data_IF_037014828861
#
_entry.id   IF_037014828861
#
_cell.length_a   1.000
_cell.length_b   1.000
_cell.length_c   1.000
_cell.angle_alpha   90.00
_cell.angle_beta   90.00
_cell.angle_gamma   90.00
#
_symmetry.space_group_name_H-M   'P 1'
#
loop_
_entity.id
_entity.type
_entity.pdbx_description
1 polymer ?
#
# COMPACT_ATOMS: atom_id res chain seq x y z
N UNK A 1 38.44 -41.49 7.47
CA UNK A 1 39.10 -40.24 6.23
C UNK A 1 37.81 -38.86 6.24
N UNK A 2 37.89 -38.26 7.40
CA UNK A 2 36.86 -36.59 7.47
C UNK A 2 37.26 -36.22 6.95
N UNK A 3 36.76 -35.57 5.70
CA UNK A 3 36.73 -34.44 4.54
C UNK A 3 36.70 -32.76 5.40
N UNK A 4 37.87 -32.43 5.48
CA UNK A 4 37.87 -31.02 5.76
C UNK A 4 36.89 -30.13 5.32
N UNK A 5 36.34 -29.48 6.27
CA UNK A 5 35.11 -28.68 6.23
C UNK A 5 35.20 -27.53 5.70
N UNK A 6 35.03 -27.29 4.15
CA UNK A 6 35.28 -26.35 3.39
C UNK A 6 34.51 -25.05 3.88
N UNK A 7 34.68 -24.08 4.54
CA UNK A 7 33.44 -23.02 4.83
C UNK A 7 33.97 -21.99 3.64
N UNK A 8 32.45 -22.16 3.47
CA UNK A 8 31.95 -21.04 2.10
C UNK A 8 31.49 -19.54 2.35
N UNK A 9 31.52 -18.95 1.92
CA UNK A 9 30.92 -17.75 1.78
C UNK A 9 30.24 -16.92 0.91
N UNK A 10 28.42 -16.89 1.25
CA UNK A 10 27.69 -16.62 -0.48
C UNK A 10 27.10 -15.63 -0.09
N UNK A 11 26.97 -14.54 -1.00
CA UNK A 11 25.85 -13.71 -1.02
C UNK A 11 24.59 -13.68 -1.63
N UNK A 12 23.47 -13.91 -0.91
CA UNK A 12 22.34 -13.92 -1.68
C UNK A 12 21.16 -13.56 -1.02
N UNK A 13 20.58 -12.90 -2.53
CA UNK A 13 19.35 -11.65 -2.40
C UNK A 13 17.93 -12.06 -1.35
N UNK A 14 17.77 -10.87 -0.73
CA UNK A 14 16.64 -11.74 0.14
C UNK A 14 15.19 -10.51 -0.30
N UNK A 15 14.74 -11.64 -1.20
CA UNK A 15 12.93 -10.83 -1.36
C UNK A 15 12.35 -10.98 -0.27
N UNK A 16 11.28 -9.85 -0.08
CA UNK A 16 10.36 -9.11 0.93
C UNK A 16 10.96 -8.78 2.30
N UNK A 17 12.15 -7.98 2.58
CA UNK A 17 13.15 -7.49 3.08
C UNK A 17 13.13 -5.93 3.21
N UNK A 18 11.87 -5.63 3.81
CA UNK A 18 11.56 -4.15 3.92
C UNK A 18 11.72 -3.16 4.96
N UNK A 19 12.02 -3.89 6.49
CA UNK A 19 12.46 -3.52 7.32
C UNK A 19 13.42 -3.33 8.28
N UNK A 20 13.63 -3.30 8.82
CA UNK A 20 15.37 -3.56 9.98
C UNK A 20 14.70 -4.75 10.87
N UNK A 21 13.74 -5.54 11.20
CA UNK A 21 13.18 -6.36 11.59
C UNK A 21 13.35 -7.04 10.62
N UNK A 22 13.46 -7.62 9.29
CA UNK A 22 13.78 -8.46 8.34
C UNK A 22 14.78 -8.90 8.35
N UNK A 23 16.11 -7.75 8.84
CA UNK A 23 17.26 -7.97 9.05
C UNK A 23 17.21 -8.80 9.70
N UNK A 24 16.72 -9.09 11.25
CA UNK A 24 17.32 -9.50 12.56
C UNK A 24 16.42 -10.57 12.46
N UNK A 25 15.56 -11.50 11.97
CA UNK A 25 14.76 -12.20 11.64
C UNK A 25 15.37 -13.42 10.26
N UNK A 26 15.85 -12.72 9.44
CA UNK A 26 16.50 -13.24 8.64
C UNK A 26 18.53 -13.91 9.03
N UNK A 27 18.43 -12.66 9.98
CA UNK A 27 19.65 -13.60 10.80
C UNK A 27 19.55 -14.54 11.68
N UNK A 28 18.69 -14.37 12.26
CA UNK A 28 18.57 -14.97 13.44
C UNK A 28 18.33 -16.58 12.75
N UNK A 29 16.69 -16.68 11.86
CA UNK A 29 16.50 -17.99 11.26
C UNK A 29 18.12 -18.84 10.84
N UNK A 30 18.53 -17.81 9.86
CA UNK A 30 19.96 -18.70 9.06
C UNK A 30 20.42 -18.92 9.91
N UNK A 31 21.01 -18.29 11.05
CA UNK A 31 21.50 -18.97 12.20
C UNK A 31 21.02 -20.04 12.52
N UNK A 32 20.26 -20.82 12.72
CA UNK A 32 19.19 -22.19 13.00
C UNK A 32 19.64 -22.88 12.16
N UNK A 33 20.34 -22.71 10.96
CA UNK A 33 20.26 -23.59 10.15
C UNK A 33 21.52 -24.58 10.09
N UNK A 34 21.35 -26.29 10.11
CA UNK A 34 22.76 -26.77 10.90
C UNK A 34 23.96 -26.46 9.89
N UNK A 35 24.17 -25.96 9.06
CA UNK A 35 25.19 -25.62 7.95
C UNK A 35 25.76 -24.43 7.78
N UNK A 36 24.69 -23.61 8.64
CA UNK A 36 25.59 -22.66 8.68
C UNK A 36 26.21 -22.30 10.25
N UNK A 37 27.43 -21.44 9.74
CA UNK A 37 27.90 -20.59 10.38
C UNK A 37 27.73 -19.39 11.08
N UNK A 38 27.79 -18.40 10.02
CA UNK A 38 27.20 -16.94 10.21
C UNK A 38 26.12 -16.77 9.23
N UNK A 39 25.47 -15.81 9.28
CA UNK A 39 24.84 -15.09 8.63
C UNK A 39 24.72 -13.30 9.05
N UNK A 40 24.96 -12.54 7.73
CA UNK A 40 24.47 -10.84 8.23
C UNK A 40 23.92 -10.40 7.11
N UNK A 41 23.00 -9.57 7.56
CA UNK A 41 22.16 -9.38 6.42
C UNK A 41 22.17 -7.54 6.55
N UNK A 42 21.65 -7.18 5.45
CA UNK A 42 21.75 -5.50 4.86
C UNK A 42 21.01 -5.36 4.29
N UNK A 43 19.89 -4.40 4.93
CA UNK A 43 18.20 -4.07 4.57
C UNK A 43 18.74 -2.87 3.40
N UNK A 44 20.30 -2.16 3.21
CA UNK A 44 20.40 -1.64 2.19
C UNK A 44 20.85 -2.40 0.83
N UNK A 45 20.74 -3.14 0.97
CA UNK A 45 21.56 -4.31 -0.65
C UNK A 45 20.31 -5.23 -0.25
N UNK A 46 19.15 -5.59 0.52
CA UNK A 46 18.68 -6.45 0.26
C UNK A 46 19.11 -8.10 0.44
N UNK A 47 20.21 -8.14 0.93
CA UNK A 47 20.88 -9.13 0.66
C UNK A 47 21.67 -9.50 2.56
N UNK A 48 21.70 -11.09 2.39
CA UNK A 48 22.30 -12.06 3.26
C UNK A 48 23.76 -12.62 2.40
N UNK A 49 24.41 -12.19 3.67
CA UNK A 49 26.06 -13.03 3.37
C UNK A 49 25.82 -14.04 4.69
N UNK A 50 25.82 -15.07 3.91
CA UNK A 50 26.05 -16.45 4.58
C UNK A 50 27.18 -17.36 4.63
N UNK A 51 28.07 -17.99 5.60
CA UNK A 51 29.34 -18.47 5.74
C UNK A 51 28.96 -19.72 6.47
N UNK A 52 29.34 -20.53 5.62
CA UNK A 52 28.98 -22.16 6.42
C UNK A 52 29.37 -23.29 5.45
N UNK A 53 28.79 -24.86 6.05
CA UNK A 53 29.55 -25.65 4.79
C UNK A 53 28.32 -26.35 4.01
N UNK A 54 28.21 -25.70 2.82
CA UNK A 54 27.77 -26.70 1.59
C UNK A 54 27.87 -27.21 0.44
N UNK A 55 29.11 -28.00 0.86
CA UNK A 55 29.86 -28.74 0.20
C UNK A 55 29.86 -27.71 -1.80
N UNK A 56 30.25 -28.87 -2.86
CA UNK A 56 30.47 -28.24 -3.96
C UNK A 56 28.63 -28.21 -4.46
N UNK A 57 27.64 -27.92 -3.77
CA UNK A 57 26.43 -27.68 -3.80
C UNK A 57 26.12 -25.95 -5.15
N UNK A 58 25.49 -26.26 -6.27
CA UNK A 58 25.57 -25.14 -6.84
C UNK A 58 24.58 -23.93 -6.38
N UNK A 59 25.15 -23.05 -6.37
CA UNK A 59 24.25 -21.75 -5.98
C UNK A 59 22.78 -21.65 -5.62
N UNK A 60 22.14 -21.76 -6.61
CA UNK A 60 20.95 -22.21 -6.71
C UNK A 60 20.05 -23.40 -5.94
N UNK A 61 20.41 -24.36 -5.20
CA UNK A 61 20.16 -25.31 -5.03
C UNK A 61 20.65 -24.71 -3.58
N UNK A 62 21.17 -24.34 -2.70
CA UNK A 62 21.92 -23.28 -1.49
C UNK A 62 20.69 -22.33 -1.19
N UNK A 63 20.19 -21.34 -2.29
CA UNK A 63 19.40 -20.32 -2.38
C UNK A 63 18.08 -20.92 -1.94
N UNK A 64 17.93 -22.35 -2.36
CA UNK A 64 16.30 -23.05 -2.45
C UNK A 64 16.25 -23.57 -1.20
N UNK A 65 17.44 -23.96 -0.68
CA UNK A 65 17.55 -24.80 1.10
C UNK A 65 17.06 -23.69 1.68
N UNK A 66 17.86 -22.49 1.59
CA UNK A 66 18.02 -21.75 2.53
C UNK A 66 16.41 -20.83 2.57
N UNK A 67 16.10 -20.47 1.69
CA UNK A 67 14.50 -20.05 1.13
C UNK A 67 13.82 -20.73 1.77
N UNK A 68 13.94 -21.73 2.21
CA UNK A 68 12.69 -23.21 2.60
C UNK A 68 12.78 -22.65 4.21
N UNK A 69 13.38 -22.80 4.77
CA UNK A 69 13.86 -21.92 6.36
C UNK A 69 13.32 -20.25 6.34
N UNK A 70 13.59 -19.65 5.37
CA UNK A 70 12.74 -18.01 5.10
C UNK A 70 11.56 -17.80 4.52
N UNK A 71 10.76 -18.96 4.44
CA UNK A 71 9.36 -19.22 3.89
C UNK A 71 8.71 -19.04 4.57
N UNK A 72 8.49 -18.88 5.85
CA UNK A 72 7.54 -19.26 7.65
C UNK A 72 7.36 -17.81 7.68
N UNK A 73 8.78 -16.70 7.39
CA UNK A 73 8.38 -15.32 7.42
C UNK A 73 8.02 -14.52 6.05
N UNK A 74 7.52 -15.31 5.17
CA UNK A 74 7.39 -14.76 4.00
C UNK A 74 8.85 -14.28 3.11
N UNK A 75 10.22 -14.17 3.25
CA UNK A 75 11.25 -13.81 3.47
C UNK A 75 11.64 -14.93 2.22
N UNK A 76 12.28 -15.08 1.14
CA UNK A 76 13.13 -15.64 0.18
C UNK A 76 14.66 -15.49 -0.29
N UNK A 77 15.86 -16.29 0.00
CA UNK A 77 16.81 -16.14 -0.23
C UNK A 77 16.82 -16.19 -1.88
N UNK A 78 17.34 -15.71 -2.59
CA UNK A 78 17.81 -16.16 -4.66
C UNK A 78 19.21 -15.65 -4.48
N UNK A 79 19.78 -16.79 -5.60
CA UNK A 79 21.46 -16.54 -5.89
C UNK A 79 21.69 -15.33 -6.87
N UNK A 80 20.52 -14.62 -7.57
CA UNK A 80 20.80 -13.46 -8.59
C UNK A 80 19.40 -12.83 -8.67
N UNK A 81 19.56 -11.27 -8.82
CA UNK A 81 18.59 -10.29 -8.56
C UNK A 81 17.85 -10.09 -9.47
N UNK A 82 16.53 -9.88 -9.25
CA UNK A 82 15.46 -9.78 -9.80
C UNK A 82 16.12 -9.09 -10.94
N UNK A 83 15.62 -9.22 -12.32
CA UNK A 83 15.45 -7.93 -13.68
C UNK A 83 14.01 -7.70 -13.68
N UNK A 84 14.25 -6.25 -13.69
CA UNK A 84 13.11 -5.82 -13.63
C UNK A 84 12.25 -6.77 -14.85
N UNK A 85 10.90 -7.04 -14.77
CA UNK A 85 9.81 -7.55 -15.19
C UNK A 85 9.61 -6.78 -16.37
N UNK A 86 10.34 -6.82 -17.64
CA UNK A 86 9.71 -5.53 -18.50
C UNK A 86 8.66 -6.04 -19.10
N UNK A 87 8.28 -7.60 -19.61
CA UNK A 87 7.38 -7.98 -19.56
C UNK A 87 5.89 -7.96 -19.42
N UNK A 88 5.87 -7.65 -18.00
CA UNK A 88 4.45 -7.38 -17.28
C UNK A 88 4.20 -5.70 -17.28
N UNK A 89 5.01 -4.97 -18.10
CA UNK A 89 4.78 -3.67 -18.11
C UNK A 89 4.26 -3.62 -19.38
N UNK A 90 3.86 -4.60 -20.65
CA UNK A 90 3.43 -5.05 -21.90
C UNK A 90 1.89 -4.97 -21.31
N UNK A 91 1.46 -5.74 -20.44
CA UNK A 91 0.09 -5.69 -20.50
C UNK A 91 -0.49 -4.74 -19.02
N UNK A 92 0.58 -3.96 -18.47
CA UNK A 92 0.19 -3.51 -17.12
C UNK A 92 -0.08 -1.88 -17.91
N UNK A 93 0.27 -1.73 -18.92
CA UNK A 93 0.18 -0.24 -19.33
C UNK A 93 -1.15 0.25 -20.39
N UNK A 94 -1.45 -0.87 -21.20
CA UNK A 94 -2.40 -1.13 -21.74
C UNK A 94 -3.96 -1.11 -20.87
N UNK A 95 -3.67 -1.30 -19.73
CA UNK A 95 -4.49 -1.51 -18.47
C UNK A 95 -4.94 -0.14 -17.90
N UNK A 96 -3.81 0.35 -17.66
CA UNK A 96 -3.81 1.32 -16.74
C UNK A 96 -4.32 3.21 -17.83
N UNK A 97 -3.91 2.81 -19.45
CA UNK A 97 -4.27 3.15 -20.59
C UNK A 97 -5.97 3.32 -20.88
N UNK A 98 -6.90 1.98 -20.58
CA UNK A 98 -7.67 1.84 -20.21
C UNK A 98 -8.36 2.40 -19.23
N UNK A 99 -8.06 2.04 -18.64
CA UNK A 99 -8.87 2.90 -17.15
C UNK A 99 -8.65 4.62 -16.89
N UNK A 100 -7.35 4.52 -17.49
CA UNK A 100 -7.27 6.45 -17.74
C UNK A 100 -8.45 6.80 -18.74
N UNK A 101 -8.46 6.03 -19.93
CA UNK A 101 -9.58 7.19 -20.77
C UNK A 101 -10.62 6.56 -20.32
N UNK A 102 -11.51 5.48 -19.45
CA UNK A 102 -12.73 5.34 -18.53
C UNK A 102 -12.83 6.56 -17.77
N UNK A 103 -11.77 7.08 -17.02
CA UNK A 103 -12.03 7.65 -16.05
C UNK A 103 -12.20 9.50 -16.79
N UNK A 104 -11.18 9.43 -18.32
CA UNK A 104 -11.90 11.12 -18.67
C UNK A 104 -13.23 10.54 -19.60
N UNK A 105 -13.66 9.55 -19.75
CA UNK A 105 -14.99 9.16 -20.09
C UNK A 105 -15.99 9.90 -19.38
N UNK A 106 -15.85 8.90 -17.90
CA UNK A 106 -16.72 9.67 -17.08
C UNK A 106 -16.77 11.11 -16.56
N UNK A 107 -15.69 11.67 -16.68
CA UNK A 107 -15.47 13.29 -16.45
C UNK A 107 -16.24 14.04 -17.26
N UNK A 108 -16.62 13.65 -18.49
CA UNK A 108 -17.24 14.03 -19.93
C UNK A 108 -18.39 13.66 -19.47
N UNK A 109 -19.23 13.05 -19.12
CA UNK A 109 -20.47 12.61 -19.01
C UNK A 109 -21.03 13.12 -18.06
N UNK A 110 -20.25 13.60 -16.82
CA UNK A 110 -20.64 14.92 -15.83
C UNK A 110 -21.14 13.90 -15.05
N UNK A 111 -20.58 12.52 -14.42
CA UNK A 111 -20.95 11.80 -13.45
C UNK A 111 -20.26 12.54 -12.05
N UNK A 112 -19.12 13.07 -12.34
CA UNK A 112 -18.39 13.92 -11.29
C UNK A 112 -19.57 15.17 -10.75
N UNK A 113 -19.75 15.61 -11.76
CA UNK A 113 -20.68 16.98 -11.07
C UNK A 113 -21.61 16.53 -10.00
N UNK A 114 -22.26 15.44 -9.93
CA UNK A 114 -23.01 15.07 -8.68
C UNK A 114 -22.06 15.29 -7.61
N UNK A 115 -21.50 15.05 -7.34
CA UNK A 115 -20.82 15.15 -6.24
C UNK A 115 -19.93 16.33 -5.69
N UNK A 116 -20.14 17.36 -6.63
CA UNK A 116 -19.46 18.75 -6.53
C UNK A 116 -21.10 19.92 -6.19
N UNK A 117 -22.28 19.25 -6.13
CA UNK A 117 -23.52 19.99 -5.64
C UNK A 117 -22.85 20.96 -4.63
N UNK A 118 -23.82 22.33 -4.12
CA UNK A 118 -23.93 23.00 -2.66
C UNK A 118 -24.10 22.37 -1.53
N UNK A 119 -24.34 21.24 -1.15
CA UNK A 119 -24.62 20.45 0.06
C UNK A 119 -24.68 19.25 -0.51
N UNK A 120 -23.55 18.41 -0.16
CA UNK A 120 -23.31 17.00 0.03
C UNK A 120 -24.09 16.49 1.33
N UNK A 121 -24.93 16.32 0.94
CA UNK A 121 -26.15 15.16 2.23
C UNK A 121 -25.06 14.05 2.48
N UNK A 122 -25.65 13.13 3.37
CA UNK A 122 -24.90 11.59 4.06
C UNK A 122 -25.67 10.57 3.18
N UNK A 123 -26.34 10.96 2.02
CA UNK A 123 -26.60 10.24 1.75
C UNK A 123 -25.84 10.05 0.07
N UNK A 124 -25.18 10.93 -0.26
CA UNK A 124 -24.59 11.34 -1.50
C UNK A 124 -23.14 11.09 -1.17
N UNK A 125 -23.06 11.51 0.30
CA UNK A 125 -21.53 11.10 0.27
C UNK A 125 -21.71 9.13 0.34
N UNK A 126 -22.55 8.42 0.51
CA UNK A 126 -22.74 7.17 0.32
C UNK A 126 -22.72 6.71 -0.85
N UNK A 127 -23.67 7.12 -1.90
CA UNK A 127 -23.32 7.03 -3.30
C UNK A 127 -22.09 6.84 -3.62
N UNK A 128 -21.43 8.31 -3.43
CA UNK A 128 -20.02 8.69 -3.58
C UNK A 128 -19.04 7.76 -3.40
N UNK A 129 -19.07 6.61 -1.68
CA UNK A 129 -18.52 5.43 -1.32
C UNK A 129 -18.76 4.60 -2.20
N UNK A 130 -20.09 4.22 -2.75
CA UNK A 130 -20.25 3.08 -3.48
C UNK A 130 -19.38 3.16 -4.96
N UNK A 131 -19.50 4.20 -5.32
CA UNK A 131 -18.92 4.55 -7.13
C UNK A 131 -17.54 4.85 -6.40
N UNK A 132 -16.54 4.92 -5.70
CA UNK A 132 -15.33 5.05 -5.39
C UNK A 132 -14.83 3.86 -5.25
N UNK A 133 -15.94 2.51 -4.96
CA UNK A 133 -15.79 1.28 -4.21
C UNK A 133 -15.50 0.57 -5.46
N UNK A 134 -16.20 1.16 -6.73
CA UNK A 134 -16.29 0.36 -8.35
C UNK A 134 -15.11 1.05 -9.37
N UNK A 135 -14.79 1.97 -8.64
CA UNK A 135 -13.42 3.05 -9.29
C UNK A 135 -12.35 2.41 -9.20
N UNK A 136 -11.22 3.38 -9.66
CA UNK A 136 -9.69 2.78 -9.50
C UNK A 136 -9.23 2.69 -8.06
N UNK A 137 -10.24 3.17 -7.15
CA UNK A 137 -10.10 3.37 -5.63
C UNK A 137 -9.85 1.96 -5.08
N UNK A 138 -10.66 0.94 -5.80
CA UNK A 138 -11.03 -0.68 -5.12
C UNK A 138 -9.53 -0.98 -5.94
N UNK A 139 -8.94 -0.77 -6.68
CA UNK A 139 -7.42 -1.12 -7.30
C UNK A 139 -6.50 -1.57 -6.45
N UNK A 140 -6.40 0.04 -5.70
CA UNK A 140 -5.44 0.10 -4.74
C UNK A 140 -5.86 -0.48 -3.30
N UNK A 141 -6.91 -0.13 -2.68
CA UNK A 141 -7.34 -0.70 -1.38
C UNK A 141 -8.10 -2.23 -1.45
N UNK A 142 -8.65 -2.50 -2.99
CA UNK A 142 -8.83 -4.36 -3.26
C UNK A 142 -7.45 -5.29 -2.90
N UNK A 143 -5.99 -4.37 -3.74
CA UNK A 143 -4.64 -5.07 -3.35
C UNK A 143 -4.33 -4.67 -2.22
N UNK A 144 -4.54 -3.72 -1.15
CA UNK A 144 -4.38 -4.17 0.34
C UNK A 144 -5.22 -5.12 0.92
N UNK A 145 -6.28 -5.30 0.53
CA UNK A 145 -7.39 -6.17 1.31
C UNK A 145 -6.64 -7.49 0.86
N UNK A 146 -6.66 -7.61 -0.35
CA UNK A 146 -6.37 -9.37 -0.84
C UNK A 146 -4.62 -9.19 -0.50
N UNK A 147 -3.49 -8.54 -0.20
CA UNK A 147 -2.49 -8.52 0.17
C UNK A 147 -2.72 -9.29 2.12
N UNK A 148 -3.65 -8.53 2.91
CA UNK A 148 -3.94 -9.51 4.11
C UNK A 148 -4.56 -10.54 4.20
N UNK A 149 -5.48 -10.81 3.38
CA UNK A 149 -5.91 -12.10 3.10
C UNK A 149 -5.25 -12.97 2.70
N UNK A 150 -4.33 -13.03 2.00
CA UNK A 150 -3.54 -13.76 1.52
C UNK A 150 -2.09 -14.17 2.84
N UNK A 151 -1.99 -13.12 4.05
CA UNK A 151 -1.08 -13.28 5.09
C UNK A 151 -2.30 -14.09 6.13
N UNK A 152 -3.01 -13.38 6.02
CA UNK A 152 -4.17 -14.37 7.54
C UNK A 152 -4.59 -15.59 6.42
N UNK A 153 -4.78 -15.96 5.69
CA UNK A 153 -5.51 -17.27 5.26
C UNK A 153 -4.55 -18.31 5.49
N UNK A 154 -3.33 -18.00 6.01
CA UNK A 154 -2.22 -18.85 6.45
C UNK A 154 -2.41 -19.69 7.63
N UNK A 155 -2.91 -18.65 8.75
CA UNK A 155 -3.56 -19.05 10.37
C UNK A 155 -4.54 -19.50 10.49
N UNK A 156 -5.38 -19.72 9.37
CA UNK A 156 -6.60 -20.80 9.28
C UNK A 156 -7.75 -19.83 9.81
N UNK A 157 -7.70 -18.48 10.36
CA UNK A 157 -9.12 -17.33 10.16
C UNK A 157 -8.92 -16.25 9.44
N UNK A 158 -10.15 -16.07 8.13
CA UNK A 158 -9.94 -15.55 7.42
C UNK A 158 -11.46 -14.76 7.50
N UNK A 159 -12.04 -14.94 8.07
CA UNK A 159 -13.11 -13.52 8.53
C UNK A 159 -12.50 -12.33 9.88
N UNK A 160 -11.82 -12.78 10.72
CA UNK A 160 -11.55 -12.00 11.64
C UNK A 160 -10.36 -10.64 11.50
N UNK A 161 -9.66 -11.07 10.62
CA UNK A 161 -8.87 -9.99 9.79
C UNK A 161 -9.61 -8.98 9.23
N UNK A 162 -10.37 -9.52 8.30
CA UNK A 162 -11.23 -9.21 7.07
C UNK A 162 -12.58 -7.95 7.46
N UNK A 163 -12.90 -8.38 8.99
CA UNK A 163 -13.77 -8.17 9.59
C UNK A 163 -12.97 -6.69 10.11
N UNK A 164 -11.77 -6.59 11.17
CA UNK A 164 -11.00 -6.09 11.71
C UNK A 164 -10.62 -5.16 10.86
N UNK A 165 -10.21 -5.43 9.52
CA UNK A 165 -9.66 -4.52 8.68
C UNK A 165 -11.01 -3.47 8.09
N UNK A 166 -12.15 -3.96 8.11
CA UNK A 166 -13.53 -2.91 7.84
C UNK A 166 -13.80 -2.46 8.92
N UNK A 167 -14.02 -2.69 10.27
CA UNK A 167 -14.36 -2.19 11.11
C UNK A 167 -13.25 -1.02 11.74
N UNK A 168 -11.72 -1.00 11.63
CA UNK A 168 -10.69 -0.40 11.66
C UNK A 168 -11.50 1.11 10.66
N UNK A 169 -11.25 0.63 9.32
CA UNK A 169 -11.37 1.67 8.07
C UNK A 169 -12.71 2.39 8.75
N UNK A 170 -13.83 1.86 8.95
CA UNK A 170 -15.37 2.94 9.54
C UNK A 170 -15.12 3.22 10.77
N UNK A 171 -14.16 2.92 11.60
CA UNK A 171 -14.45 3.59 12.81
C UNK A 171 -13.35 5.03 12.63
N UNK A 172 -11.72 4.68 11.77
CA UNK A 172 -11.11 5.54 11.78
C UNK A 172 -11.77 6.86 10.84
N UNK A 173 -12.29 6.69 9.66
CA UNK A 173 -13.10 7.44 8.74
C UNK A 173 -14.14 8.19 9.74
N UNK A 174 -14.60 7.86 10.54
CA UNK A 174 -15.72 8.35 11.73
C UNK A 174 -14.78 9.34 12.24
N UNK A 175 -13.30 8.69 12.87
CA UNK A 175 -13.20 9.58 13.90
C UNK A 175 -12.25 10.86 13.18
N UNK A 176 -10.92 10.62 12.64
CA UNK A 176 -10.62 11.60 11.37
C UNK A 176 -11.12 12.49 10.68
N UNK A 177 -12.56 11.94 10.25
CA UNK A 177 -13.50 12.77 9.88
C UNK A 177 -14.04 14.35 10.41
N UNK A 178 -13.84 13.46 11.77
CA UNK A 178 -14.53 14.73 13.18
C UNK A 178 -13.30 15.30 13.63
N UNK A 179 -12.16 15.17 13.32
CA UNK A 179 -11.05 15.48 13.57
C UNK A 179 -10.37 16.65 12.63
N UNK A 180 -10.66 16.24 11.17
CA UNK A 180 -10.68 17.51 9.97
C UNK A 180 -11.63 18.02 10.16
N UNK A 181 -12.94 17.75 10.34
CA UNK A 181 -13.84 18.99 10.55
C UNK A 181 -14.20 19.67 11.50
N UNK A 182 -13.60 19.36 12.96
CA UNK A 182 -12.66 20.24 14.08
C UNK A 182 -11.66 21.59 13.38
N UNK A 183 -10.98 20.42 12.47
CA UNK A 183 -10.01 21.47 12.06
C UNK A 183 -10.52 22.36 10.96
N UNK A 184 -11.10 22.54 10.14
CA UNK A 184 -11.51 23.41 9.32
C UNK A 184 -12.51 24.57 10.30
N UNK A 185 -12.96 24.00 11.23
CA UNK A 185 -13.49 25.43 12.21
C UNK A 185 -12.75 26.34 13.02
N UNK A 186 -10.98 25.73 12.67
CA UNK A 186 -9.97 26.68 13.62
C UNK A 186 -8.64 26.96 12.42
N UNK A 187 -9.40 26.71 11.03
CA UNK A 187 -8.04 26.73 10.47
C UNK A 187 -9.08 26.71 8.47
N UNK A 188 -9.56 28.32 8.16
CA UNK A 188 -10.02 28.92 7.30
C UNK A 188 -8.93 28.72 6.31
N UNK A 189 -8.80 27.45 5.68
CA UNK A 189 -7.45 27.28 4.51
C UNK A 189 -8.04 28.12 3.18
N UNK A 190 -6.80 29.26 3.52
CA UNK A 190 -7.16 29.89 2.24
C UNK A 190 -6.09 29.14 1.05
N UNK A 191 -5.96 30.09 -0.24
CA UNK A 191 -5.86 29.10 -1.78
C UNK A 191 -4.57 28.31 -1.69
N UNK A 192 -3.99 29.06 -0.60
CA UNK A 192 -2.52 29.04 -0.95
C UNK A 192 -2.14 27.89 0.12
N UNK A 193 -2.95 27.62 1.61
CA UNK A 193 -2.66 26.56 2.33
C UNK A 193 -3.61 25.11 1.62
N UNK A 194 -4.47 25.43 1.02
CA UNK A 194 -5.40 24.14 0.31
C UNK A 194 -4.48 23.89 -1.15
N UNK A 195 -3.25 24.99 -1.67
CA UNK A 195 -2.33 24.29 -2.56
C UNK A 195 -1.49 23.64 -2.09
N UNK A 196 -0.64 23.92 -0.58
CA UNK A 196 0.37 23.31 -0.07
C UNK A 196 0.20 21.79 0.35
N UNK A 197 -0.90 21.91 1.14
CA UNK A 197 -1.64 20.57 1.18
C UNK A 197 -1.51 19.79 0.06
N UNK A 198 -2.60 20.20 -0.80
CA UNK A 198 -3.04 18.89 -2.01
C UNK A 198 -1.42 18.69 -2.96
N UNK A 199 -0.75 19.64 -2.79
CA UNK A 199 1.13 19.30 -3.59
C UNK A 199 1.60 18.49 -2.75
N UNK A 200 1.78 18.49 -1.68
CA UNK A 200 2.27 17.67 -0.12
C UNK A 200 1.58 16.53 -0.74
N UNK A 201 0.07 15.78 -0.58
CA UNK A 201 -0.21 14.91 -0.60
C UNK A 201 -0.24 13.96 -2.30
N UNK A 202 -0.09 14.95 -3.33
CA UNK A 202 0.38 14.75 -4.36
C UNK A 202 2.03 13.93 -4.90
N UNK A 203 2.89 14.33 -4.05
CA UNK A 203 4.38 14.35 -4.18
C UNK A 203 4.03 12.94 -3.60
N UNK A 204 3.26 12.86 -2.46
CA UNK A 204 3.48 11.73 -1.67
C UNK A 204 2.58 10.78 -2.14
N UNK A 205 1.78 10.53 -3.03
CA UNK A 205 1.41 9.63 -4.04
C UNK A 205 2.04 9.46 -5.32
N UNK A 206 3.27 9.92 -5.67
CA UNK A 206 4.01 10.27 -6.83
C UNK A 206 5.16 9.10 -6.03
N UNK A 207 5.71 9.66 -4.63
CA UNK A 207 6.62 8.83 -4.46
C UNK A 207 5.98 6.86 -4.17
N UNK A 208 4.98 7.12 -3.34
CA UNK A 208 4.13 5.48 -3.55
C UNK A 208 4.47 4.82 -4.76
N UNK A 209 3.53 5.82 -5.86
CA UNK A 209 3.55 5.02 -7.57
C UNK A 209 4.51 4.70 -8.07
N UNK A 210 5.88 5.54 -7.48
CA UNK A 210 6.88 5.21 -8.02
C UNK A 210 7.59 3.83 -7.70
N UNK A 211 7.13 3.92 -6.36
CA UNK A 211 7.66 2.42 -5.14
C UNK A 211 6.51 1.35 -5.57
N UNK A 212 5.76 1.48 -6.07
CA UNK A 212 4.97 0.31 -6.12
C UNK A 212 5.52 0.26 -8.00
N UNK A 213 6.12 0.80 -8.71
CA UNK A 213 6.58 -0.10 -9.97
C UNK A 213 7.90 -1.08 -9.88
N UNK A 214 8.46 -0.71 -8.62
CA UNK A 214 9.81 -1.25 -8.72
C UNK A 214 10.73 -1.23 -9.45
N UNK A 215 11.03 0.00 -10.21
CA UNK A 215 12.19 -0.02 -11.40
C UNK A 215 13.04 1.12 -10.67
N UNK A 216 12.91 1.98 -10.15
CA UNK A 216 13.86 2.71 -9.39
C UNK A 216 14.27 2.17 -8.11
N UNK A 217 15.76 1.27 -8.26
CA UNK A 217 16.22 1.04 -7.09
C UNK A 217 17.20 2.36 -5.71
N UNK A 218 16.65 3.50 -6.59
CA UNK A 218 17.20 4.22 -5.89
C UNK A 218 16.10 4.75 -4.86
N UNK A 219 14.84 4.83 -4.76
CA UNK A 219 13.68 5.56 -3.93
C UNK A 219 13.06 4.42 -2.95
N UNK A 220 13.92 3.62 -3.02
CA UNK A 220 13.72 3.03 -1.72
C UNK A 220 13.80 3.73 -0.32
N UNK A 221 14.83 4.44 0.23
CA UNK A 221 14.93 5.04 1.21
C UNK A 221 14.07 6.26 1.26
N UNK A 222 13.30 6.65 0.69
CA UNK A 222 12.20 7.31 0.83
C UNK A 222 11.07 6.75 1.71
N UNK A 223 11.08 5.72 2.03
CA UNK A 223 10.11 5.36 3.37
C UNK A 223 10.50 5.51 4.40
N UNK A 224 9.75 6.01 5.59
CA UNK A 224 9.60 6.33 6.83
C UNK A 224 9.52 5.50 7.60
N UNK A 225 10.62 4.48 7.10
CA UNK A 225 11.15 3.51 7.68
C UNK A 225 11.23 3.47 9.68
N UNK A 226 10.45 2.36 10.37
CA UNK A 226 10.26 2.72 11.92
C UNK A 226 11.65 2.91 12.70
N UNK A 227 11.99 4.35 13.26
CA UNK A 227 13.26 4.08 13.66
C UNK A 227 13.76 2.96 14.94
N UNK A 228 14.96 2.63 14.44
CA UNK A 228 15.46 1.31 15.18
C UNK A 228 15.11 1.04 16.62
N UNK A 229 14.85 2.18 17.49
CA UNK A 229 14.66 2.54 18.78
C UNK A 229 12.92 2.12 19.04
N UNK A 230 12.26 2.69 17.80
CA UNK A 230 10.47 1.74 18.29
C UNK A 230 10.28 0.19 17.70
N UNK A 231 11.42 -0.08 16.99
CA UNK A 231 11.28 -1.68 16.62
C UNK A 231 11.62 -2.43 17.65
N UNK A 232 12.39 -2.23 18.79
CA UNK A 232 13.28 -2.80 20.27
C UNK A 232 11.87 -2.71 21.06
N UNK A 233 10.84 -2.03 21.40
CA UNK A 233 10.29 -2.03 22.23
C UNK A 233 8.25 -2.54 21.48
N UNK A 234 8.25 -2.78 19.84
CA UNK A 234 7.32 -3.24 19.14
C UNK A 234 7.16 -4.99 19.69
N UNK A 235 8.39 -5.06 19.48
CA UNK A 235 8.58 -6.90 20.21
C UNK A 235 8.31 -7.57 21.02
N UNK A 236 8.13 -6.82 22.36
CA UNK A 236 7.35 -7.21 23.19
C UNK A 236 6.20 -7.29 23.06
N UNK A 237 5.42 -6.26 22.20
CA UNK A 237 4.14 -5.95 21.87
C UNK A 237 3.42 -6.71 20.71
N UNK A 238 4.22 -8.09 20.01
CA UNK A 238 4.54 -8.30 18.31
C UNK A 238 2.95 -9.50 18.92
N UNK A 239 2.49 -9.87 20.07
CA UNK A 239 1.27 -10.79 20.24
C UNK A 239 0.03 -10.03 19.84
N UNK A 240 0.27 -8.48 20.35
CA UNK A 240 -1.19 -7.73 20.44
C UNK A 240 -0.86 -6.63 19.15
N UNK A 241 -0.11 -6.52 18.46
CA UNK A 241 -0.20 -6.26 17.02
C UNK A 241 -0.11 -7.46 16.51
N UNK A 242 0.08 -8.66 15.91
CA UNK A 242 -0.42 -9.60 15.03
C UNK A 242 -2.20 -9.69 14.99
N UNK A 243 -3.05 -9.49 16.16
CA UNK A 243 -4.29 -9.34 15.69
C UNK A 243 -4.81 -7.88 15.12
N UNK A 244 -4.77 -7.24 15.54
CA UNK A 244 -5.19 -5.27 15.70
C UNK A 244 -4.63 -4.98 14.43
N UNK A 245 -3.13 -5.90 13.52
CA UNK A 245 -2.44 -5.15 12.07
C UNK A 245 -3.66 -4.79 11.20
N UNK A 246 -4.74 -5.84 10.70
CA UNK A 246 -5.59 -5.51 9.49
C UNK A 246 -6.51 -3.96 9.93
N UNK A 247 -6.59 -3.64 11.54
CA UNK A 247 -7.82 -2.96 11.89
C UNK A 247 -6.88 -1.49 11.49
N UNK A 248 -5.43 -1.28 12.11
CA UNK A 248 -4.76 -0.15 11.90
C UNK A 248 -4.63 -0.21 9.92
N UNK A 249 -4.84 -0.98 9.29
CA UNK A 249 -4.08 -1.17 7.91
C UNK A 249 -5.53 -0.55 7.46
N UNK A 250 -6.78 -0.61 7.84
CA UNK A 250 -7.98 -0.39 7.00
C UNK A 250 -7.68 1.29 7.76
N UNK A 251 -7.24 1.67 8.68
CA UNK A 251 -7.44 2.86 9.29
C UNK A 251 -6.60 3.69 8.83
N UNK A 252 -5.07 3.22 8.05
CA UNK A 252 -4.03 3.58 7.28
C UNK A 252 -5.26 4.25 6.04
N UNK A 253 -6.15 3.33 6.01
CA UNK A 253 -6.54 3.87 4.14
C UNK A 253 -7.33 5.40 4.04
N UNK A 254 -7.68 5.82 5.32
CA UNK A 254 -7.55 6.89 5.54
C UNK A 254 -6.95 8.00 5.10
N UNK A 255 -5.51 7.87 5.26
CA UNK A 255 -4.38 8.46 3.86
C UNK A 255 -3.88 8.24 2.40
N UNK A 256 -4.98 6.97 2.27
CA UNK A 256 -4.58 6.74 0.88
C UNK A 256 -4.94 7.94 0.00
N UNK A 257 -4.17 8.31 -1.15
CA UNK A 257 -4.65 9.16 -2.01
C UNK A 257 -5.23 8.38 -2.64
N UNK A 258 -6.60 8.53 -3.16
CA UNK A 258 -7.68 8.30 -3.62
C UNK A 258 -8.71 9.65 -3.89
N UNK A 259 -8.60 9.77 -5.20
CA UNK A 259 -9.36 11.65 -5.64
C UNK A 259 -10.62 11.51 -5.03
N UNK A 260 -11.34 10.35 -4.71
CA UNK A 260 -12.73 10.48 -3.91
C UNK A 260 -13.06 10.35 -3.04
N UNK A 261 -11.80 9.98 -2.16
CA UNK A 261 -11.43 10.34 -0.30
C UNK A 261 -10.76 11.58 -0.35
N UNK A 262 -10.59 11.87 -1.60
CA UNK A 262 -9.98 13.52 -0.93
C UNK A 262 -10.94 14.52 -1.15
N UNK A 263 -11.18 14.56 -2.14
CA UNK A 263 -12.63 15.10 -2.24
C UNK A 263 -13.89 14.98 -1.05
N UNK A 264 -13.96 13.89 -0.38
CA UNK A 264 -14.79 13.93 0.46
C UNK A 264 -14.28 14.68 2.18
N UNK A 265 -13.23 14.29 1.97
CA UNK A 265 -11.89 15.05 3.09
C UNK A 265 -12.01 16.31 2.99
N UNK A 266 -11.81 16.94 1.63
CA UNK A 266 -11.79 18.10 1.54
C UNK A 266 -13.48 18.88 1.70
N UNK A 267 -14.59 18.18 1.38
CA UNK A 267 -15.48 18.55 2.17
C UNK A 267 -16.02 18.59 3.59
N UNK A 268 -15.51 17.48 4.25
CA UNK A 268 -15.27 17.00 5.46
C UNK A 268 -15.21 18.34 6.55
N UNK A 269 -13.74 18.87 5.59
CA UNK A 269 -13.02 20.28 6.30
C UNK A 269 -13.30 21.07 6.00
N UNK A 270 -14.16 21.63 5.01
CA UNK A 270 -15.03 22.46 4.48
C UNK A 270 -16.57 22.88 5.26
N UNK A 271 -17.13 21.81 5.98
CA UNK A 271 -18.29 21.92 6.68
C UNK A 271 -17.74 22.79 8.20
N UNK A 272 -16.55 22.66 8.30
CA UNK A 272 -16.21 23.33 9.85
C UNK A 272 -16.71 22.70 11.01
N UNK A 273 -17.35 21.20 10.79
CA UNK A 273 -18.13 20.87 12.29
C UNK A 273 -17.60 19.42 12.70
N UNK A 274 -16.75 18.88 13.56
CA UNK A 274 -16.50 17.76 13.90
C UNK A 274 -17.70 16.53 13.38
N UNK A 275 -18.91 16.94 13.81
CA UNK A 275 -20.12 15.97 13.91
C UNK A 275 -20.24 15.81 12.21
N UNK A 276 -20.41 16.49 11.46
CA UNK A 276 -20.87 16.54 10.36
C UNK A 276 -19.76 16.31 9.33
N UNK A 277 -18.32 16.27 9.73
CA UNK A 277 -17.17 16.15 8.68
C UNK A 277 -17.39 14.10 9.78
N UNK A 278 -17.24 14.33 10.61
CA UNK A 278 -17.59 12.56 10.97
C UNK A 278 -18.29 11.69 10.03
N UNK A 279 -19.96 12.09 10.19
CA UNK A 279 -20.83 11.66 9.71
C UNK A 279 -20.59 11.40 7.97
N UNK A 280 -19.87 12.19 7.40
CA UNK A 280 -20.07 12.39 5.92
C UNK A 280 -18.56 11.10 5.86
N UNK A 281 -17.85 11.35 6.51
CA UNK A 281 -16.61 10.03 6.58
C UNK A 281 -17.26 9.04 6.75
N UNK A 282 -18.02 8.97 7.87
CA UNK A 282 -18.70 7.66 8.04
C UNK A 282 -20.02 6.90 7.01
N UNK A 283 -20.39 7.97 6.61
CA UNK A 283 -21.48 7.47 5.30
C UNK A 283 -20.49 7.12 4.07
N UNK A 284 -19.53 8.15 3.61
CA UNK A 284 -18.29 8.10 2.77
C UNK A 284 -17.96 6.20 3.25
N UNK A 285 -17.45 5.70 4.32
CA UNK A 285 -16.90 4.40 4.23
C UNK A 285 -17.69 3.52 4.49
N UNK A 286 -19.19 3.71 4.99
CA UNK A 286 -20.17 2.58 4.70
C UNK A 286 -20.73 2.55 3.30
N UNK A 287 -20.77 3.63 2.07
CA UNK A 287 -20.70 3.02 0.87
C UNK A 287 -19.77 2.13 0.03
N UNK A 288 -18.57 2.51 0.88
CA UNK A 288 -17.36 1.79 0.17
C UNK A 288 -17.74 0.14 0.33
N UNK A 289 -18.43 -0.21 1.52
CA UNK A 289 -18.33 -1.52 2.43
C UNK A 289 -19.02 -2.81 1.51
N UNK A 290 -19.88 -2.39 0.89
CA UNK A 290 -20.67 -3.58 0.06
C UNK A 290 -19.83 -4.16 -0.80
N UNK A 291 -18.61 -3.60 -1.86
CA UNK A 291 -18.09 -4.02 -2.96
C UNK A 291 -16.58 -4.46 -2.08
N UNK A 292 -16.22 -4.11 -1.06
CA UNK A 292 -14.77 -4.37 -0.68
C UNK A 292 -15.16 -5.65 0.10
N UNK A 293 -16.17 -5.97 1.10
CA UNK A 293 -16.68 -6.60 1.84
C UNK A 293 -17.05 -8.14 0.51
N UNK A 294 -17.37 -7.66 -0.47
CA UNK A 294 -17.66 -8.82 -1.71
C UNK A 294 -15.95 -9.39 -1.81
N UNK A 295 -15.11 -8.57 -2.40
CA UNK A 295 -13.91 -8.69 -2.59
C UNK A 295 -13.36 -9.62 -1.50
N UNK A 296 -13.54 -9.16 -0.03
CA UNK A 296 -12.80 -9.60 0.74
C UNK A 296 -13.09 -10.55 1.01
N UNK A 297 -14.53 -11.60 1.00
CA UNK A 297 -15.08 -12.76 1.40
C UNK A 297 -15.27 -13.95 0.02
N UNK A 298 -15.58 -13.51 -0.81
CA UNK A 298 -15.11 -13.99 -2.25
C UNK A 298 -13.96 -14.65 -2.50
N UNK A 299 -13.34 -14.28 -1.88
CA UNK A 299 -11.51 -14.88 -2.24
C UNK A 299 -11.59 -15.20 -3.70
N UNK A 300 -11.61 -14.07 -4.37
CA UNK A 300 -11.52 -14.20 -6.18
C UNK A 300 -10.19 -14.68 -5.71
N UNK A 301 -10.04 -16.28 -5.60
CA UNK A 301 -8.49 -16.78 -6.17
C UNK A 301 -7.73 -16.32 -7.22
N UNK A 302 -7.49 -15.41 -7.05
CA UNK A 302 -6.06 -14.81 -7.94
C UNK A 302 -4.89 -15.73 -7.12
N UNK A 303 -4.99 -16.41 -7.09
CA UNK A 303 -4.07 -18.01 -7.16
C UNK A 303 -3.53 -17.82 -8.23
N UNK A 304 -2.52 -16.56 -8.50
CA UNK A 304 -1.82 -16.80 -9.79
C UNK A 304 -0.77 -15.53 -9.04
N UNK A 305 0.29 -16.42 -8.35
CA UNK A 305 1.41 -15.85 -8.21
C UNK A 305 1.86 -14.93 -9.68
N UNK A 306 1.91 -15.45 -10.46
CA UNK A 306 2.19 -15.19 -11.57
C UNK A 306 2.04 -13.57 -12.01
N UNK A 307 0.61 -13.29 -11.47
CA UNK A 307 0.30 -12.03 -11.92
C UNK A 307 0.51 -10.86 -11.10
N UNK A 308 0.95 -11.62 -10.09
CA UNK A 308 1.07 -10.04 -8.77
C UNK A 308 1.84 -8.87 -9.19
N UNK A 309 2.90 -9.27 -10.02
CA UNK A 309 3.63 -8.00 -10.89
C UNK A 309 2.71 -7.41 -11.69
N UNK A 310 2.24 -7.51 -12.46
CA UNK A 310 1.37 -6.60 -13.38
C UNK A 310 0.15 -5.95 -12.37
N UNK A 311 0.13 -6.64 -11.37
CA UNK A 311 -1.05 -5.58 -10.45
C UNK A 311 -0.50 -5.02 -9.77
N UNK A 312 0.42 -4.86 -9.37
CA UNK A 312 0.96 -3.83 -8.73
C UNK A 312 1.88 -2.53 -9.62
N UNK A 313 2.12 -3.02 -10.73
CA UNK A 313 2.74 -2.05 -11.81
C UNK A 313 1.68 -1.37 -12.41
N UNK A 314 0.59 -1.76 -12.70
CA UNK A 314 -0.99 -1.35 -13.02
C UNK A 314 -1.31 0.24 -11.99
N UNK A 315 -1.47 -0.54 -10.34
CA UNK A 315 -1.89 0.49 -9.92
C UNK A 315 -0.80 1.68 -9.40
N UNK A 316 0.08 1.50 -9.79
CA UNK A 316 1.33 2.19 -9.44
C UNK A 316 1.53 2.83 -10.70
N UNK A 317 1.09 2.48 -12.12
CA UNK A 317 0.96 3.46 -12.93
C UNK A 317 -0.35 4.24 -12.87
N UNK A 318 -1.42 4.01 -12.29
CA UNK A 318 -2.81 4.68 -11.67
C UNK A 318 -2.62 5.84 -11.11
N UNK A 319 -1.61 5.26 -10.01
CA UNK A 319 -1.26 6.13 -8.90
C UNK A 319 -0.64 7.66 -9.31
N UNK A 320 0.76 7.23 -10.51
CA UNK A 320 1.00 8.30 -10.81
C UNK A 320 0.53 9.10 -11.30
N UNK A 321 -0.58 8.71 -12.04
CA UNK A 321 -1.40 9.52 -13.30
C UNK A 321 -2.51 10.19 -12.16
N UNK A 322 -2.84 9.43 -11.14
CA UNK A 322 -3.63 10.60 -10.09
C UNK A 322 -2.50 11.61 -9.35
N UNK A 323 -1.20 11.38 -9.01
CA UNK A 323 -0.51 12.79 -8.39
C UNK A 323 -0.22 13.45 -9.75
N UNK A 324 -0.01 12.59 -10.99
CA UNK A 324 0.13 14.15 -11.95
C UNK A 324 -0.89 15.07 -12.25
N UNK A 325 -2.35 14.30 -11.61
CA UNK A 325 -3.69 14.87 -12.06
C UNK A 325 -4.03 15.57 -10.91
N UNK A 326 -3.35 15.29 -9.98
CA UNK A 326 -3.63 16.46 -8.51
C UNK A 326 -2.69 17.37 -8.49
N UNK A 327 -1.61 17.39 -8.93
CA UNK A 327 -0.58 18.12 -9.39
C UNK A 327 -1.10 19.51 -10.38
N UNK A 328 -1.82 19.34 -11.27
CA UNK A 328 -2.35 20.39 -13.00
C UNK A 328 -3.38 20.62 -12.09
N UNK A 329 -4.09 20.09 -11.34
CA UNK A 329 -5.76 20.63 -10.59
C UNK A 329 -5.05 21.34 -9.66
N UNK A 330 -4.09 21.22 -8.58
CA UNK A 330 -3.47 22.09 -7.64
C UNK A 330 -2.97 23.63 -8.41
N UNK A 331 -2.21 23.13 -9.59
CA UNK A 331 -1.65 24.37 -9.94
C UNK A 331 -2.43 25.12 -10.88
N UNK A 332 -4.03 24.81 -11.26
CA UNK A 332 -4.75 24.73 -12.11
C UNK A 332 -5.76 26.66 -11.13
N UNK A 333 -5.85 25.62 -9.59
CA UNK A 333 -7.09 26.33 -8.89
C UNK A 333 -6.02 27.85 -8.63
N UNK A 334 -4.37 27.91 -8.93
CA UNK A 334 -4.14 29.28 -7.92
C UNK A 334 -3.67 29.84 -9.38
N UNK A 335 -4.58 29.87 -10.33
CA UNK A 335 -4.46 30.46 -11.92
C UNK A 335 -3.01 30.68 -12.99
N UNK A 336 -2.59 29.43 -12.26
CA UNK A 336 -0.83 29.15 -13.10
C UNK A 336 -1.25 28.81 -14.49
N UNK A 337 -1.86 27.70 -14.55
CA UNK A 337 -2.40 27.12 -15.61
C UNK A 337 -4.29 27.21 -15.87
N UNK A 338 -4.44 26.93 -17.36
CA UNK A 338 -5.31 26.61 -17.52
C UNK A 338 -6.17 25.26 -16.77
N UNK A 339 -7.38 24.95 -16.56
CA UNK A 339 -8.19 23.64 -16.29
C UNK A 339 -7.95 23.30 -17.79
N UNK A 340 -7.29 21.91 -17.20
CA UNK A 340 -7.32 20.66 -18.22
C UNK A 340 -8.41 20.23 -18.74
N UNK A 341 -9.76 19.95 -18.08
CA UNK A 341 -10.88 19.99 -18.02
C UNK A 341 -11.70 20.76 -17.63
N UNK A 342 -12.49 21.37 -18.60
CA UNK A 342 -13.73 22.17 -18.01
C UNK A 342 -14.63 21.42 -17.03
N UNK A 343 -14.40 21.58 -15.59
CA UNK A 343 -15.55 21.75 -14.70
C UNK A 343 -16.76 22.18 -14.57
#
# INVERSE_FOLDING_TARGET
MMTAASIQTYTLRVNGMHCKACVFLTESELAEHPKVVSAKASLRSRSVEVSGDFGDRPLDEIARDLSAFLSEHSLSATAQGKHVAWDEFGVAVPIAIGCAALFVLLQEIGVVNLVSGDTVTYGTAFLVGVIASLSTCMAIVGGLVLSISATFARSGDRTKPQALFHVGRVASFLVLGGVIGLLGSAFRLNSTGTFVLSLSVALFMLALGINLLDVFRWASPLQPSMPGFLSKRTLGAANLTHTFTPALVGGATFFLPCGFTQAMQLYAVSTGSPVTGALTMFSFALGTLPALAVLSFTSLAVRTRTKQGVFFKTVGLLVILFAVFNVVNSLAAIGVIEPVFNW
#
